data_IF_917110737753
#
_entry.id   IF_917110737753
#
_cell.length_a   1.000
_cell.length_b   1.000
_cell.length_c   1.000
_cell.angle_alpha   90.00
_cell.angle_beta   90.00
_cell.angle_gamma   90.00
#
_symmetry.space_group_name_H-M   'P 1'
#
loop_
_entity.id
_entity.type
_entity.pdbx_description
1 polymer ?
#
# COMPACT_ATOMS: atom_id res chain seq x y z
N UNK A 1 4.50 -33.13 9.99
CA UNK A 1 5.19 -31.69 10.16
C UNK A 1 5.43 -31.42 9.30
N UNK A 2 4.80 -29.89 9.12
CA UNK A 2 5.51 -29.34 7.93
C UNK A 2 6.76 -28.43 8.30
N UNK A 3 7.51 -28.71 8.27
CA UNK A 3 8.30 -27.63 8.54
C UNK A 3 8.33 -26.23 7.61
N UNK A 4 7.82 -25.07 8.56
CA UNK A 4 7.72 -24.16 7.77
C UNK A 4 8.79 -23.09 7.52
N UNK A 5 9.12 -23.52 6.19
CA UNK A 5 10.41 -22.85 5.38
C UNK A 5 10.04 -21.53 5.88
N UNK A 6 11.44 -20.90 6.28
CA UNK A 6 11.72 -19.45 6.71
C UNK A 6 11.81 -18.16 5.66
N UNK A 7 10.97 -18.00 5.29
CA UNK A 7 10.93 -17.07 4.09
C UNK A 7 12.01 -15.91 4.35
N UNK A 8 12.20 -15.40 3.47
CA UNK A 8 13.19 -14.30 3.69
C UNK A 8 12.13 -13.34 3.56
N UNK A 9 11.93 -12.55 4.43
CA UNK A 9 11.03 -11.61 4.43
C UNK A 9 11.71 -9.64 4.36
N UNK A 10 11.00 -9.02 3.78
CA UNK A 10 11.43 -7.52 3.39
C UNK A 10 10.55 -6.71 4.07
N UNK A 11 10.72 -5.66 4.32
CA UNK A 11 9.99 -4.84 5.10
C UNK A 11 9.07 -3.82 3.80
N UNK A 12 9.47 -3.83 2.75
CA UNK A 12 8.65 -3.83 1.66
C UNK A 12 7.63 -4.54 1.78
N UNK A 13 7.25 -6.03 1.85
CA UNK A 13 6.36 -6.41 1.33
C UNK A 13 5.13 -6.55 2.29
N UNK A 14 4.74 -5.53 2.81
CA UNK A 14 4.32 -5.15 3.74
C UNK A 14 2.82 -4.61 2.57
N UNK A 15 3.41 -4.01 1.56
CA UNK A 15 2.75 -3.84 0.55
C UNK A 15 2.87 -4.32 -0.97
N UNK A 16 4.04 -5.06 -0.83
CA UNK A 16 4.02 -5.34 -2.79
C UNK A 16 3.58 -6.93 -2.44
N UNK A 17 3.45 -7.66 -1.39
CA UNK A 17 3.73 -9.27 -1.42
C UNK A 17 2.12 -9.69 -1.69
N UNK A 18 2.27 -10.65 -2.90
CA UNK A 18 0.47 -11.02 -3.71
C UNK A 18 0.41 -12.06 -3.11
N UNK A 19 1.61 -13.01 -2.23
CA UNK A 19 1.01 -14.33 -1.44
C UNK A 19 1.11 -14.43 -0.64
N UNK A 20 0.41 -15.10 0.34
CA UNK A 20 0.86 -15.63 1.83
C UNK A 20 0.04 -14.15 2.74
N UNK A 21 0.91 -14.07 3.80
CA UNK A 21 0.87 -13.70 4.96
C UNK A 21 1.56 -12.17 4.76
N UNK A 22 1.50 -10.91 5.46
CA UNK A 22 2.29 -9.66 5.48
C UNK A 22 1.79 -9.39 6.42
N UNK A 23 2.59 -9.03 7.88
CA UNK A 23 1.89 -7.87 8.71
C UNK A 23 2.27 -6.48 8.41
N UNK A 24 1.13 -5.81 9.06
CA UNK A 24 1.16 -4.64 8.92
C UNK A 24 0.13 -3.92 10.13
N UNK A 25 0.42 -2.53 10.30
CA UNK A 25 -0.82 -1.72 11.33
C UNK A 25 -1.85 -1.14 10.27
N UNK A 26 -2.67 -0.79 10.76
CA UNK A 26 -3.81 -0.09 10.31
C UNK A 26 -3.71 1.06 9.36
N UNK A 27 -2.70 1.74 9.30
CA UNK A 27 -2.25 3.31 8.73
C UNK A 27 -1.79 2.25 7.97
N UNK A 28 -0.93 1.23 7.32
CA UNK A 28 0.24 0.37 6.46
C UNK A 28 -1.11 -0.22 5.84
N UNK A 29 -2.20 -0.47 5.97
CA UNK A 29 -3.08 -1.12 4.95
C UNK A 29 -3.93 0.07 4.19
N UNK A 30 -4.28 0.79 5.12
CA UNK A 30 -4.81 2.19 4.44
C UNK A 30 -3.76 2.38 2.99
N UNK A 31 -2.57 2.39 3.37
CA UNK A 31 -1.63 3.02 2.54
C UNK A 31 -1.16 1.68 1.29
N UNK A 32 -1.74 0.67 1.31
CA UNK A 32 -1.83 -0.91 0.70
C UNK A 32 -3.09 -0.64 -0.05
N UNK A 33 -4.14 -0.09 0.22
CA UNK A 33 -5.24 -0.46 -0.24
C UNK A 33 -5.53 0.49 -1.47
N UNK A 34 -5.37 1.48 -1.97
CA UNK A 34 -5.27 2.35 -3.10
C UNK A 34 -4.34 1.72 -4.11
N UNK A 35 -2.66 0.66 -3.51
CA UNK A 35 -2.08 -0.13 -4.58
C UNK A 35 -3.07 -1.57 -4.87
N UNK A 36 -3.77 -2.26 -4.27
CA UNK A 36 -4.49 -3.23 -4.15
C UNK A 36 -5.75 -2.85 -5.41
N UNK A 37 -6.10 -1.94 -5.31
CA UNK A 37 -7.29 -1.37 -5.59
C UNK A 37 -6.69 -1.35 -7.69
N UNK A 38 -5.54 -0.44 -7.99
CA UNK A 38 -5.11 -0.47 -8.86
C UNK A 38 -4.70 -1.49 -9.69
N UNK A 39 -4.29 -2.81 -8.85
CA UNK A 39 -4.11 -4.36 -9.14
C UNK A 39 -5.22 -4.66 -10.04
N UNK A 40 -6.61 -4.42 -9.28
CA UNK A 40 -7.89 -5.53 -9.43
C UNK A 40 -8.96 -5.05 -10.63
N UNK A 41 -8.29 -3.39 -11.03
CA UNK A 41 -9.20 -2.66 -11.98
C UNK A 41 -7.89 -3.07 -12.83
N UNK A 42 -6.76 -3.21 -13.05
CA UNK A 42 -6.06 -3.64 -14.24
C UNK A 42 -6.47 -5.19 -14.76
N UNK A 43 -6.59 -6.27 -13.69
CA UNK A 43 -7.36 -7.43 -14.35
C UNK A 43 -8.35 -7.26 -14.35
N UNK A 44 -9.08 -6.46 -14.46
CA UNK A 44 -10.92 -5.71 -15.21
C UNK A 44 -10.66 -5.87 -16.40
N UNK A 45 -9.23 -4.86 -16.69
CA UNK A 45 -9.02 -3.98 -18.11
C UNK A 45 -9.29 -2.80 -17.50
N UNK A 46 -9.46 -2.02 -16.62
CA UNK A 46 -9.86 -0.15 -16.31
C UNK A 46 -8.56 0.13 -16.52
N UNK A 47 -8.13 1.00 -16.77
CA UNK A 47 -7.33 2.13 -16.87
C UNK A 47 -7.41 3.20 -16.01
N UNK A 48 -7.29 2.89 -14.55
CA UNK A 48 -7.87 3.93 -13.12
C UNK A 48 -6.85 4.54 -12.75
N UNK A 49 -6.41 5.50 -12.04
CA UNK A 49 -5.62 6.03 -11.17
C UNK A 49 -5.94 6.64 -9.84
N UNK A 50 -5.34 6.54 -8.72
CA UNK A 50 -5.80 6.89 -7.36
C UNK A 50 -5.47 8.26 -7.37
N UNK A 51 -6.11 9.41 -6.24
CA UNK A 51 -6.12 10.62 -5.77
C UNK A 51 -6.26 10.56 -4.58
N UNK A 52 -5.31 10.89 -3.62
CA UNK A 52 -5.37 10.71 -1.77
C UNK A 52 -5.15 12.81 -1.70
N UNK A 53 -6.61 12.97 -1.04
CA UNK A 53 -6.01 14.47 -0.68
C UNK A 53 -6.68 14.78 0.35
N UNK A 54 -5.92 15.67 1.45
CA UNK A 54 -6.81 16.26 2.95
C UNK A 54 -5.94 16.49 3.57
N UNK A 55 -6.16 17.25 4.73
CA UNK A 55 -5.57 18.38 5.93
C UNK A 55 -4.89 17.59 6.83
N UNK A 56 -3.70 17.71 6.99
CA UNK A 56 -2.84 17.01 7.95
C UNK A 56 -2.60 17.23 9.37
N UNK A 57 -3.42 16.34 10.23
CA UNK A 57 -3.27 16.63 11.34
C UNK A 57 -3.58 15.27 12.60
N UNK A 58 -3.86 15.47 13.17
CA UNK A 58 -4.68 14.27 14.22
C UNK A 58 -6.10 14.40 13.95
N UNK A 59 -6.76 12.70 13.79
CA UNK A 59 -5.69 11.48 14.18
C UNK A 59 -4.96 11.09 12.93
N UNK A 60 -5.05 11.27 11.86
CA UNK A 60 -4.70 10.94 10.65
C UNK A 60 -2.91 10.97 10.46
N UNK A 61 -2.22 11.91 11.25
CA UNK A 61 -0.93 12.57 10.96
C UNK A 61 -0.19 11.43 10.28
N UNK A 62 -0.50 9.94 10.97
CA UNK A 62 0.52 9.01 10.78
C UNK A 62 0.43 8.75 9.13
N UNK A 63 -0.99 8.31 9.33
CA UNK A 63 -1.23 8.53 7.76
C UNK A 63 -0.88 8.93 6.78
N UNK A 64 -0.73 10.53 6.77
CA UNK A 64 0.02 11.50 6.23
C UNK A 64 1.51 10.96 5.83
N UNK A 65 2.19 10.84 6.68
CA UNK A 65 3.60 10.38 7.26
C UNK A 65 3.85 8.93 6.48
N UNK A 66 3.50 8.39 5.83
CA UNK A 66 3.56 7.16 5.71
C UNK A 66 3.16 6.56 3.73
N UNK A 67 2.11 8.05 3.67
CA UNK A 67 1.91 8.06 2.35
C UNK A 67 3.11 8.83 1.26
N UNK A 68 3.72 9.41 2.45
CA UNK A 68 5.02 10.54 1.97
C UNK A 68 6.20 9.46 1.91
N UNK A 69 6.20 9.17 2.88
CA UNK A 69 7.46 7.76 2.84
C UNK A 69 7.22 6.59 1.70
N UNK A 70 6.19 6.35 1.15
CA UNK A 70 5.77 5.50 -0.03
C UNK A 70 5.32 6.28 -1.63
N UNK A 71 6.00 7.47 -2.09
CA UNK A 71 5.39 8.50 -2.82
C UNK A 71 5.64 7.64 -3.97
N UNK A 72 6.76 7.21 -3.75
CA UNK A 72 7.50 5.96 -5.41
C UNK A 72 6.71 5.06 -5.65
N UNK A 73 6.09 4.31 -4.51
CA UNK A 73 5.34 3.38 -4.58
C UNK A 73 4.09 3.49 -5.06
N UNK A 74 4.02 4.47 -4.60
CA UNK A 74 2.02 5.21 -4.88
C UNK A 74 2.45 5.82 -6.37
N UNK A 75 3.26 6.15 -6.95
CA UNK A 75 3.53 6.87 -8.05
C UNK A 75 3.41 5.80 -9.28
N UNK A 76 4.47 4.56 -8.78
CA UNK A 76 4.18 3.19 -9.80
C UNK A 76 3.31 2.65 -9.72
N UNK A 77 2.07 2.94 -8.99
CA UNK A 77 0.62 2.33 -9.18
C UNK A 77 -0.50 3.69 -9.17
N UNK A 78 0.00 4.53 -9.87
CA UNK A 78 -0.47 5.47 -10.38
C UNK A 78 -1.65 6.49 -9.32
N UNK A 79 -1.22 6.52 -7.85
CA UNK A 79 -1.76 6.93 -7.28
C UNK A 79 -0.86 8.87 -6.83
N UNK A 80 -1.36 9.01 -7.03
CA UNK A 80 -1.11 10.79 -6.27
C UNK A 80 -1.55 10.88 -5.41
N UNK A 81 -0.71 11.35 -4.15
CA UNK A 81 -0.86 12.17 -3.29
C UNK A 81 -0.83 13.92 -3.01
N UNK A 82 -1.90 14.34 -2.89
CA UNK A 82 -1.79 15.63 -2.51
C UNK A 82 -2.39 16.03 -1.15
N UNK A 83 -1.27 16.34 -0.06
CA UNK A 83 -2.09 16.70 0.98
C UNK A 83 -2.50 18.25 1.09
#
# INVERSE_FOLDING_TARGET
MSLIEKRSVSLVDKYTLKKGYAFMTGIQALVRLPLVQRELDLKAGLNTAGYISGYRGSPLGGYDQQLERNKNLLEEHHVKFQP
#
